data_IF_331027670299
#
_entry.id   IF_331027670299
#
_cell.length_a   1.000
_cell.length_b   1.000
_cell.length_c   1.000
_cell.angle_alpha   90.00
_cell.angle_beta   90.00
_cell.angle_gamma   90.00
#
_symmetry.space_group_name_H-M   'P 1'
#
loop_
_entity.id
_entity.type
_entity.pdbx_description
1 polymer ?
#
# COMPACT_ATOMS: atom_id res chain seq x y z
N UNK A 1 3.76 73.29 -31.97
CA UNK A 1 2.48 72.37 -32.33
C UNK A 1 2.83 70.95 -32.33
N UNK A 2 3.34 70.75 -31.47
CA UNK A 2 3.00 68.76 -31.98
C UNK A 2 2.44 67.63 -30.76
N UNK A 3 1.08 66.89 -30.97
CA UNK A 3 0.71 66.15 -29.89
C UNK A 3 0.96 65.53 -29.66
N UNK A 4 1.19 65.54 -28.25
CA UNK A 4 1.30 64.46 -27.10
C UNK A 4 0.79 63.41 -27.29
N UNK A 5 0.75 62.36 -27.54
CA UNK A 5 0.21 61.25 -27.53
C UNK A 5 0.27 60.25 -26.27
N UNK A 6 -0.73 60.11 -25.60
CA UNK A 6 -0.58 59.61 -24.12
C UNK A 6 -0.75 58.22 -24.34
N UNK A 7 0.13 56.99 -24.08
CA UNK A 7 -0.50 55.77 -23.85
C UNK A 7 -1.17 55.39 -22.42
N UNK A 8 -1.79 54.82 -22.57
CA UNK A 8 -2.25 54.11 -20.82
C UNK A 8 -1.34 53.28 -20.88
N UNK A 9 -0.61 53.08 -19.84
CA UNK A 9 0.30 52.15 -19.45
C UNK A 9 -0.44 51.10 -18.93
N UNK A 10 -0.79 49.81 -19.49
CA UNK A 10 -1.50 48.56 -19.01
C UNK A 10 -0.98 47.97 -18.09
N UNK A 11 -1.18 47.90 -16.66
CA UNK A 11 -0.77 47.16 -15.39
C UNK A 11 -0.88 46.08 -15.65
N UNK A 12 -0.79 44.90 -16.41
CA UNK A 12 -0.50 43.53 -16.22
C UNK A 12 -0.52 43.08 -15.14
N UNK A 13 -1.96 43.36 -13.77
CA UNK A 13 -1.20 42.14 -12.06
C UNK A 13 -1.57 40.91 -13.03
N UNK A 14 -0.18 40.21 -13.25
CA UNK A 14 -0.09 39.44 -13.06
C UNK A 14 -0.57 38.08 -12.28
N UNK A 15 -1.96 38.13 -12.23
CA UNK A 15 -1.87 36.93 -11.12
C UNK A 15 -1.16 35.77 -11.27
N UNK A 16 -0.40 35.56 -10.74
CA UNK A 16 0.50 34.73 -10.63
C UNK A 16 -0.62 33.35 -9.95
N UNK A 17 -1.01 32.58 -11.36
CA UNK A 17 -1.87 31.17 -11.22
C UNK A 17 -0.42 30.17 -10.26
N UNK A 18 -1.28 30.05 -9.07
CA UNK A 18 -1.12 28.85 -8.13
C UNK A 18 -0.37 27.41 -9.20
N UNK A 19 1.46 27.79 -9.12
CA UNK A 19 1.63 26.25 -9.63
C UNK A 19 0.71 24.84 -9.63
N UNK A 20 0.22 25.28 -9.92
CA UNK A 20 -0.94 23.71 -9.27
C UNK A 20 -0.78 23.34 -10.82
N UNK A 21 0.59 22.06 -10.95
CA UNK A 21 0.87 20.59 -10.94
C UNK A 21 1.92 19.85 -10.94
N UNK A 22 2.31 19.45 -9.40
CA UNK A 22 3.28 17.88 -9.26
C UNK A 22 1.89 17.29 -9.44
N UNK A 23 1.60 16.67 -9.69
CA UNK A 23 1.02 15.38 -10.49
C UNK A 23 2.16 13.89 -10.94
N UNK A 24 3.03 13.86 -9.91
CA UNK A 24 3.27 12.36 -10.86
C UNK A 24 2.17 11.31 -10.36
N UNK A 25 0.95 11.15 -11.46
CA UNK A 25 0.99 9.40 -11.86
C UNK A 25 1.80 8.40 -10.60
N UNK A 26 0.73 7.73 -9.46
CA UNK A 26 1.22 6.67 -8.73
C UNK A 26 0.84 6.23 -10.13
N UNK A 27 1.81 5.66 -10.89
CA UNK A 27 1.45 4.40 -11.89
C UNK A 27 1.95 3.09 -10.89
N UNK A 28 1.76 2.38 -10.07
CA UNK A 28 1.66 0.69 -9.95
C UNK A 28 2.12 0.21 -11.44
N UNK A 29 2.48 0.74 -12.46
CA UNK A 29 3.17 0.08 -13.58
C UNK A 29 4.73 -0.14 -13.41
N UNK A 30 5.23 0.83 -12.76
CA UNK A 30 7.13 1.25 -12.96
C UNK A 30 7.02 -0.01 -11.06
N UNK A 31 7.62 -0.93 -11.73
CA UNK A 31 8.72 -1.67 -11.86
C UNK A 31 9.60 -1.24 -10.38
N UNK A 32 8.70 -1.60 -8.89
CA UNK A 32 9.59 -1.70 -8.13
C UNK A 32 10.06 -2.93 -7.72
N UNK A 33 11.29 -3.06 -7.32
CA UNK A 33 12.46 -4.05 -7.03
C UNK A 33 11.82 -4.86 -5.90
N UNK A 34 11.61 -5.90 -5.59
CA UNK A 34 11.02 -6.44 -3.93
C UNK A 34 12.59 -7.73 -3.94
N UNK A 35 12.77 -7.34 -2.38
CA UNK A 35 13.35 -8.79 -1.92
C UNK A 35 12.61 -9.37 -0.70
N UNK A 36 13.58 -10.55 -0.65
CA UNK A 36 12.84 -11.78 -0.69
C UNK A 36 12.06 -11.72 0.97
N UNK A 37 12.50 -11.54 2.27
CA UNK A 37 11.88 -12.21 3.57
C UNK A 37 11.72 -10.80 3.68
N UNK A 38 10.01 -10.82 4.34
CA UNK A 38 9.26 -9.41 4.84
C UNK A 38 8.55 -8.32 3.62
N UNK A 39 9.10 -9.11 2.74
CA UNK A 39 8.73 -7.76 1.46
C UNK A 39 7.26 -7.26 0.88
N UNK A 40 7.29 -8.85 1.42
CA UNK A 40 5.45 -7.96 0.67
C UNK A 40 4.49 -6.95 1.91
N UNK A 41 5.10 -7.32 3.40
CA UNK A 41 5.10 -6.27 4.53
C UNK A 41 5.47 -4.92 4.16
N UNK A 42 6.47 -4.96 4.26
CA UNK A 42 7.42 -3.48 4.08
C UNK A 42 6.62 -2.95 2.34
N UNK A 43 6.58 -3.56 1.47
CA UNK A 43 6.09 -3.06 0.40
C UNK A 43 4.68 -2.54 0.85
N UNK A 44 3.28 -3.26 1.64
CA UNK A 44 2.50 -2.67 1.62
C UNK A 44 2.15 -2.05 2.47
N UNK A 45 2.99 -1.86 3.46
CA UNK A 45 3.36 -0.45 4.69
C UNK A 45 4.15 0.79 3.92
N UNK A 46 4.95 0.71 2.45
CA UNK A 46 5.35 1.65 2.18
C UNK A 46 4.50 2.02 0.94
N UNK A 47 3.47 1.66 0.72
CA UNK A 47 2.48 2.42 -0.20
C UNK A 47 1.15 2.88 0.63
N UNK A 48 1.36 2.39 1.77
CA UNK A 48 0.06 2.90 2.97
C UNK A 48 0.56 3.79 3.28
N UNK A 49 2.01 4.07 3.29
CA UNK A 49 2.73 5.75 3.77
C UNK A 49 2.36 6.75 2.48
N UNK A 50 2.70 5.77 1.22
CA UNK A 50 2.60 6.92 0.09
C UNK A 50 0.88 7.54 0.01
N UNK A 51 -0.04 6.64 0.34
CA UNK A 51 -1.08 7.39 0.47
C UNK A 51 -1.63 8.27 1.19
N UNK A 52 -0.72 8.86 2.17
CA UNK A 52 -0.63 10.16 3.12
C UNK A 52 -0.14 10.83 2.58
N UNK A 53 0.15 10.76 1.71
CA UNK A 53 0.80 12.12 0.61
C UNK A 53 1.48 13.34 2.11
N UNK A 54 2.37 12.68 2.27
CA UNK A 54 3.35 13.61 3.95
C UNK A 54 4.40 14.30 3.05
N UNK A 55 4.63 15.26 2.86
CA UNK A 55 5.76 16.24 2.33
C UNK A 55 6.91 15.78 2.74
N UNK A 56 6.67 15.37 4.12
CA UNK A 56 8.34 15.21 4.96
C UNK A 56 8.62 13.63 4.36
N UNK A 57 7.63 12.77 3.79
CA UNK A 57 7.91 11.54 2.73
C UNK A 57 7.17 11.70 1.41
N UNK A 58 8.12 12.53 0.43
CA UNK A 58 7.53 12.38 -0.70
C UNK A 58 7.69 11.13 -1.14
N UNK A 59 6.57 10.02 -1.18
CA UNK A 59 6.84 8.66 -2.10
C UNK A 59 6.07 8.93 -3.09
N UNK A 60 6.54 10.04 -4.15
CA UNK A 60 5.79 10.56 -5.63
C UNK A 60 6.14 9.55 -6.76
N UNK A 61 7.22 8.51 -6.35
CA UNK A 61 7.86 7.50 -7.63
C UNK A 61 8.22 6.54 -7.18
N UNK A 62 8.32 5.68 -8.06
CA UNK A 62 8.85 4.09 -7.52
C UNK A 62 10.40 3.93 -6.57
N UNK A 63 11.74 4.94 -7.08
CA UNK A 63 12.52 4.94 -6.40
C UNK A 63 11.99 5.40 -5.13
N UNK A 64 11.44 6.92 -4.94
CA UNK A 64 11.09 6.93 -3.34
C UNK A 64 10.14 5.83 -2.52
N UNK A 65 9.17 5.56 -3.49
CA UNK A 65 8.78 4.17 -2.50
C UNK A 65 9.68 2.69 -2.12
N UNK A 66 10.71 2.45 -3.34
CA UNK A 66 11.65 1.50 -2.71
C UNK A 66 12.42 1.83 -1.76
N UNK A 67 12.83 2.89 -1.50
CA UNK A 67 13.77 3.63 -0.83
C UNK A 67 13.11 3.55 0.63
N UNK A 68 11.93 3.90 0.73
CA UNK A 68 11.26 3.86 1.83
C UNK A 68 10.62 2.35 2.39
N UNK A 69 10.31 1.35 1.17
CA UNK A 69 10.51 0.02 1.67
C UNK A 69 11.55 -0.55 2.24
N UNK A 70 12.91 -0.39 1.41
CA UNK A 70 13.82 -1.07 2.14
C UNK A 70 14.26 -0.74 3.33
N UNK A 71 13.92 1.07 3.92
CA UNK A 71 13.56 1.35 5.13
C UNK A 71 13.12 0.57 5.92
N UNK A 72 11.73 0.33 5.17
CA UNK A 72 11.27 -0.08 6.61
C UNK A 72 10.86 -1.82 6.36
N UNK A 73 11.59 -2.78 5.76
CA UNK A 73 12.24 -3.38 5.70
C UNK A 73 12.79 -4.46 7.06
N UNK A 74 14.06 -3.21 6.53
CA UNK A 74 14.86 -3.28 7.72
C UNK A 74 14.56 -2.64 8.98
N UNK A 75 13.83 -2.34 9.16
CA UNK A 75 13.14 -1.74 10.38
C UNK A 75 12.30 -2.96 11.37
N UNK A 76 11.15 -3.80 10.09
CA UNK A 76 10.86 -4.80 10.20
C UNK A 76 11.21 -6.07 10.95
N UNK A 77 12.65 -6.08 9.81
CA UNK A 77 13.60 -7.83 10.21
C UNK A 77 13.95 -6.81 11.44
N UNK A 78 14.89 -5.73 11.70
CA UNK A 78 15.03 -5.29 13.25
C UNK A 78 14.12 -5.77 14.28
N UNK A 79 12.95 -5.35 14.53
CA UNK A 79 11.86 -5.75 15.00
C UNK A 79 11.23 -6.62 15.44
N UNK A 80 11.22 -7.51 14.44
CA UNK A 80 10.95 -9.16 14.47
C UNK A 80 12.13 -10.09 15.30
N UNK A 81 13.40 -9.57 15.21
CA UNK A 81 14.38 -10.26 15.39
C UNK A 81 14.80 -9.75 17.09
N UNK A 82 14.42 -8.76 17.03
CA UNK A 82 14.40 -8.18 18.76
C UNK A 82 13.31 -8.96 19.78
N UNK A 83 12.35 -8.95 18.76
CA UNK A 83 11.33 -10.02 19.44
C UNK A 83 11.29 -11.33 19.99
N UNK A 84 12.42 -11.90 18.69
CA UNK A 84 13.07 -13.30 18.96
C UNK A 84 13.93 -13.80 20.29
N UNK A 85 14.79 -12.61 20.33
CA UNK A 85 16.14 -12.58 21.24
C UNK A 85 15.12 -12.70 22.64
N UNK A 86 13.68 -12.09 23.02
CA UNK A 86 13.04 -12.38 24.28
C UNK A 86 12.08 -13.67 24.29
N UNK A 87 11.93 -14.12 23.53
CA UNK A 87 11.20 -15.43 22.93
C UNK A 87 11.59 -16.85 23.35
N UNK A 88 10.97 -17.54 24.20
CA UNK A 88 11.85 -18.88 25.05
C UNK A 88 12.09 -19.64 23.92
N UNK A 89 13.28 -20.36 24.03
CA UNK A 89 13.88 -21.42 23.40
C UNK A 89 12.66 -22.44 22.79
N UNK A 90 13.14 -22.61 21.61
CA UNK A 90 11.84 -23.88 20.84
C UNK A 90 10.08 -22.81 20.48
N UNK A 91 10.63 -21.40 20.32
CA UNK A 91 9.44 -20.92 19.82
C UNK A 91 8.91 -21.72 18.16
N UNK A 92 7.54 -22.24 17.82
CA UNK A 92 7.70 -22.55 16.65
C UNK A 92 7.94 -21.97 15.27
N UNK A 93 8.43 -21.83 14.31
CA UNK A 93 9.10 -20.91 12.85
C UNK A 93 7.84 -20.49 12.73
N UNK A 94 6.73 -20.64 12.93
CA UNK A 94 5.59 -19.63 12.44
C UNK A 94 5.15 -18.89 13.38
N UNK A 95 5.89 -18.52 14.60
CA UNK A 95 5.53 -17.21 15.25
C UNK A 95 7.07 -16.52 14.41
N UNK A 96 7.68 -16.90 13.31
CA UNK A 96 9.11 -16.51 13.07
C UNK A 96 8.70 -15.26 12.03
N UNK A 97 7.45 -15.61 11.77
CA UNK A 97 7.40 -14.10 11.22
C UNK A 97 6.70 -12.89 11.60
N UNK A 98 7.12 -11.31 10.79
CA UNK A 98 6.64 -10.28 11.32
C UNK A 98 5.19 -10.59 11.59
N UNK A 99 4.60 -9.64 12.44
CA UNK A 99 3.14 -9.52 12.86
C UNK A 99 3.06 -7.85 13.04
N UNK A 100 1.63 -7.58 13.41
CA UNK A 100 1.49 -5.93 13.90
C UNK A 100 1.89 -5.39 14.81
N UNK A 101 2.63 -5.99 15.98
CA UNK A 101 3.69 -5.38 16.61
C UNK A 101 4.86 -5.08 16.22
N UNK A 102 5.55 -5.32 15.29
CA UNK A 102 6.76 -5.58 14.69
C UNK A 102 6.68 -4.43 13.17
N UNK A 103 5.32 -4.48 12.39
CA UNK A 103 5.00 -3.24 12.01
C UNK A 103 4.92 -1.79 12.42
N UNK A 104 4.30 -2.06 13.58
CA UNK A 104 3.76 -0.71 14.64
C UNK A 104 5.24 -0.32 15.14
N UNK A 105 6.43 -0.92 15.27
CA UNK A 105 7.68 -0.68 15.67
C UNK A 105 8.69 -0.03 14.57
N UNK A 106 8.07 -0.60 13.24
CA UNK A 106 9.37 -0.22 12.23
C UNK A 106 8.17 1.01 11.24
N UNK A 107 7.06 0.82 11.23
CA UNK A 107 6.14 2.69 10.98
C UNK A 107 6.68 3.33 11.83
N UNK A 108 6.64 3.46 13.36
CA UNK A 108 7.06 4.23 14.09
C UNK A 108 8.36 4.43 14.00
N UNK A 109 9.65 3.92 13.89
CA UNK A 109 11.13 3.89 13.37
C UNK A 109 11.35 4.61 11.82
N UNK A 110 10.63 4.42 10.95
CA UNK A 110 10.80 4.65 9.48
C UNK A 110 10.12 6.18 9.43
N UNK A 111 9.30 6.26 10.39
CA UNK A 111 8.89 7.62 10.10
C UNK A 111 8.95 9.29 11.38
N UNK A 112 9.76 8.25 12.14
CA UNK A 112 10.44 9.12 13.39
C UNK A 112 8.79 9.67 14.57
N UNK A 113 8.20 8.48 14.49
CA UNK A 113 7.04 8.33 15.52
C UNK A 113 5.98 9.30 14.64
N UNK A 114 5.80 9.84 13.74
CA UNK A 114 4.65 10.66 13.21
C UNK A 114 3.85 9.67 12.74
N UNK A 115 3.86 8.76 12.22
CA UNK A 115 3.06 7.11 11.81
C UNK A 115 2.95 6.84 12.62
N UNK A 116 1.46 5.42 13.18
CA UNK A 116 1.61 4.40 13.61
C UNK A 116 1.02 3.33 13.00
N UNK A 117 1.17 2.13 13.20
CA UNK A 117 0.34 1.14 12.75
C UNK A 117 -1.30 0.52 13.78
N UNK A 118 -2.21 1.01 12.95
CA UNK A 118 -3.20 0.56 13.89
C UNK A 118 -4.14 -0.92 13.66
N UNK A 119 -4.68 -1.69 14.09
CA UNK A 119 -5.49 -3.25 13.67
C UNK A 119 -6.47 -2.84 14.21
N UNK A 120 -7.63 -3.36 13.42
CA UNK A 120 -9.09 -3.35 14.15
C UNK A 120 -9.67 -4.67 13.37
N UNK A 121 -10.62 -5.50 13.99
CA UNK A 121 -11.21 -6.64 13.47
C UNK A 121 -12.60 -6.04 13.24
N UNK A 122 -13.31 -7.14 12.32
CA UNK A 122 -14.27 -6.75 11.54
C UNK A 122 -15.01 -7.71 11.54
N UNK A 123 -16.59 -7.68 11.56
CA UNK A 123 -17.27 -8.83 10.95
C UNK A 123 -17.25 -8.49 8.92
N UNK A 124 -17.74 -9.56 8.43
CA UNK A 124 -18.06 -9.45 7.13
C UNK A 124 -18.86 -8.22 6.44
N UNK A 125 -19.99 -7.92 7.73
CA UNK A 125 -20.40 -6.91 6.87
C UNK A 125 -20.03 -5.36 7.22
N UNK A 126 -19.36 -5.25 8.13
CA UNK A 126 -18.54 -4.15 8.57
C UNK A 126 -17.51 -4.10 7.90
N UNK A 127 -17.13 -4.66 7.51
CA UNK A 127 -15.42 -5.04 7.14
C UNK A 127 -15.50 -3.83 5.38
N UNK A 128 -16.49 -4.23 4.75
CA UNK A 128 -16.43 -3.30 3.32
C UNK A 128 -17.28 -1.74 3.29
N UNK A 129 -17.94 -1.79 4.38
CA UNK A 129 -18.32 -0.36 4.93
C UNK A 129 -17.53 0.59 5.41
N UNK A 130 -16.13 -0.04 6.36
CA UNK A 130 -14.86 0.25 6.89
C UNK A 130 -14.37 0.53 5.60
N UNK A 131 -14.01 -0.32 4.58
CA UNK A 131 -12.88 -0.55 3.43
C UNK A 131 -13.50 0.61 2.83
N UNK A 132 -14.88 0.93 2.35
CA UNK A 132 -15.49 1.80 1.46
C UNK A 132 -15.09 3.40 2.22
N UNK A 133 -15.51 3.37 3.34
CA UNK A 133 -15.29 4.70 4.32
C UNK A 133 -13.44 5.55 4.02
N UNK A 134 -12.97 4.08 4.20
CA UNK A 134 -11.25 4.38 4.53
C UNK A 134 -10.63 5.07 2.88
N UNK A 135 -11.24 4.38 2.19
CA UNK A 135 -10.54 4.13 0.50
C UNK A 135 -11.72 5.33 -0.04
N UNK A 136 -12.64 5.94 0.20
CA UNK A 136 -13.35 6.43 -0.72
C UNK A 136 -14.34 5.83 -1.91
N UNK A 137 -14.05 5.13 -2.47
CA UNK A 137 -14.31 3.52 -2.99
C UNK A 137 -15.34 2.96 -3.08
N UNK A 138 -16.31 3.01 -3.47
CA UNK A 138 -17.67 2.59 -2.95
C UNK A 138 -18.57 1.31 -3.96
N UNK A 139 -17.79 1.71 -5.49
CA UNK A 139 -18.48 1.44 -6.98
C UNK A 139 -16.93 0.78 -7.88
N UNK A 140 -17.21 0.33 -8.48
CA UNK A 140 -16.01 0.16 -9.24
C UNK A 140 -16.40 1.57 -10.40
N UNK A 141 -17.36 2.11 -11.01
CA UNK A 141 -17.79 3.37 -11.67
C UNK A 141 -17.07 4.43 -11.32
N UNK A 142 -16.72 4.41 -10.16
CA UNK A 142 -16.00 5.56 -9.02
C UNK A 142 -14.93 5.48 -9.97
N UNK A 143 -14.03 4.31 -10.37
CA UNK A 143 -12.58 4.10 -10.86
C UNK A 143 -12.97 4.28 -12.39
N UNK A 144 -12.42 5.41 -13.02
CA UNK A 144 -12.47 4.99 -14.98
C UNK A 144 -11.36 4.31 -15.02
N UNK A 145 -11.24 3.77 -16.71
CA UNK A 145 -10.88 2.82 -17.08
C UNK A 145 -9.25 3.09 -17.05
N UNK A 146 -8.67 4.62 -16.94
CA UNK A 146 -7.63 4.80 -16.42
C UNK A 146 -7.15 5.58 -15.40
N UNK A 147 -7.66 5.37 -14.45
CA UNK A 147 -8.06 6.25 -12.97
C UNK A 147 -6.50 6.00 -12.45
N UNK A 148 -5.93 7.47 -12.15
CA UNK A 148 -4.68 7.97 -11.72
C UNK A 148 -4.85 7.04 -9.76
N UNK A 149 -4.76 6.07 -9.18
CA UNK A 149 -4.78 5.59 -7.97
C UNK A 149 -4.71 6.98 -6.76
N UNK A 150 -3.47 7.82 -7.18
CA UNK A 150 -2.83 8.71 -6.37
C UNK A 150 -4.45 10.01 -6.34
N UNK A 151 -5.37 9.93 -7.20
CA UNK A 151 -6.29 11.09 -6.95
C UNK A 151 -7.69 10.67 -6.58
N UNK A 152 -8.34 8.77 -7.14
CA UNK A 152 -9.27 8.54 -6.97
C UNK A 152 -9.18 8.01 -5.45
N UNK A 153 -8.26 7.59 -5.16
CA UNK A 153 -8.15 6.62 -3.67
C UNK A 153 -8.11 7.93 -2.68
N UNK A 154 -8.45 7.98 -1.64
CA UNK A 154 -8.33 8.45 -0.30
C UNK A 154 -7.47 8.13 0.38
N UNK A 155 -7.12 7.11 0.75
CA UNK A 155 -6.39 6.27 1.62
C UNK A 155 -6.46 4.59 1.42
N UNK A 156 -5.68 3.90 1.79
CA UNK A 156 -5.84 2.15 1.73
C UNK A 156 -6.20 1.70 3.38
N UNK A 157 -6.84 0.34 2.82
CA UNK A 157 -6.48 -0.79 4.09
C UNK A 157 -5.25 -1.57 3.53
N UNK A 158 -5.09 -2.36 4.68
CA UNK A 158 -4.22 -3.85 4.36
C UNK A 158 -4.75 -5.20 5.58
N UNK A 159 -4.65 -5.90 4.29
CA UNK A 159 -5.29 -7.40 5.01
C UNK A 159 -4.06 -8.50 5.04
N UNK A 160 -5.20 -9.22 5.49
CA UNK A 160 -4.36 -10.58 4.97
C UNK A 160 -5.30 -11.90 4.77
N UNK A 161 -5.21 -12.53 3.52
CA UNK A 161 -5.54 -13.60 2.83
C UNK A 161 -4.34 -14.98 2.90
N UNK A 162 -5.08 -15.96 2.48
CA UNK A 162 -4.83 -17.46 2.01
C UNK A 162 -4.79 -18.14 0.81
N UNK A 163 -5.80 -17.03 0.24
CA UNK A 163 -5.48 -17.12 -1.17
C UNK A 163 -6.16 -15.68 -2.17
N UNK A 164 -5.62 -15.58 -2.80
CA UNK A 164 -6.40 -14.48 -4.06
C UNK A 164 -6.00 -15.03 -5.38
N UNK A 165 -7.35 -15.09 -6.22
CA UNK A 165 -7.46 -16.19 -7.10
C UNK A 165 -6.75 -17.36 -7.40
N UNK A 166 -6.32 -17.44 -8.26
CA UNK A 166 -5.54 -18.90 -7.80
C UNK A 166 -4.07 -18.60 -7.28
N UNK A 167 -3.52 -17.87 -6.87
CA UNK A 167 -2.50 -17.87 -5.62
C UNK A 167 -2.72 -18.14 -4.35
N UNK A 168 -2.11 -19.12 -3.48
CA UNK A 168 -2.24 -19.94 -2.79
C UNK A 168 -1.00 -19.13 -1.52
N UNK A 169 -1.25 -18.98 -0.77
CA UNK A 169 -0.22 -18.43 1.15
C UNK A 169 -0.22 -19.32 1.74
N UNK A 170 -0.41 -20.42 1.98
CA UNK A 170 -0.36 -21.04 3.66
C UNK A 170 -0.04 -20.42 4.44
N UNK A 171 0.71 -19.40 4.63
CA UNK A 171 1.39 -18.57 6.13
C UNK A 171 0.30 -17.36 6.06
N UNK A 172 -0.31 -16.99 4.69
CA UNK A 172 -1.28 -16.28 4.73
C UNK A 172 -0.22 -15.24 3.89
N UNK A 173 -0.66 -14.15 3.29
CA UNK A 173 -0.33 -12.55 2.64
C UNK A 173 -0.26 -11.62 2.86
N UNK A 174 -0.07 -10.34 3.07
CA UNK A 174 -0.59 -9.42 3.48
C UNK A 174 -0.61 -8.52 2.19
N UNK A 175 -1.62 -8.14 1.52
CA UNK A 175 -2.31 -7.00 0.52
C UNK A 175 -3.09 -6.07 0.71
N UNK A 176 -3.03 -4.95 -0.62
CA UNK A 176 -3.36 -3.65 -0.12
C UNK A 176 -4.79 -3.66 -0.60
N UNK A 177 -5.99 -3.06 -0.22
CA UNK A 177 -7.28 -2.70 -0.67
C UNK A 177 -7.61 -1.70 -0.73
N UNK A 178 -8.27 -1.09 -1.91
CA UNK A 178 -8.27 0.51 -2.90
C UNK A 178 -9.58 0.52 -3.02
N UNK A 179 -10.61 0.10 -2.73
CA UNK A 179 -12.04 -0.02 -2.64
C UNK A 179 -12.42 -1.41 -2.75
N UNK A 180 -13.90 -1.41 -2.47
CA UNK A 180 -15.34 -2.13 -2.68
C UNK A 180 -15.98 -1.89 -3.76
N UNK A 181 -17.03 -2.83 -4.46
CA UNK A 181 -17.98 -2.97 -4.97
C UNK A 181 -19.02 -4.02 -5.01
N UNK A 182 -20.32 -4.02 -4.98
CA UNK A 182 -21.16 -4.31 -5.29
C UNK A 182 -21.53 -4.64 -3.37
N UNK A 183 -22.75 -5.49 -3.07
CA UNK A 183 -23.61 -5.87 -2.09
C UNK A 183 -22.85 -6.17 -1.14
N UNK A 184 -23.11 -6.20 0.08
CA UNK A 184 -22.06 -6.99 1.31
C UNK A 184 -22.74 -8.64 1.47
N UNK A 185 -21.96 -9.06 0.32
CA UNK A 185 -22.64 -10.38 0.49
C UNK A 185 -21.12 -11.43 -0.43
N UNK A 186 -21.59 -12.25 -1.28
CA UNK A 186 -20.42 -13.08 -1.07
C UNK A 186 -19.99 -12.89 -2.83
N UNK A 187 -20.98 -11.94 -3.55
CA UNK A 187 -20.48 -11.14 -5.23
C UNK A 187 -20.12 -9.96 -4.70
N UNK A 188 -19.68 -9.44 -3.16
CA UNK A 188 -18.32 -8.66 -3.07
C UNK A 188 -17.09 -8.35 -3.37
N UNK A 189 -16.93 -7.56 -4.42
CA UNK A 189 -15.67 -7.04 -5.08
C UNK A 189 -14.77 -6.35 -4.08
N UNK A 190 -13.29 -6.56 -3.99
CA UNK A 190 -12.59 -5.92 -3.43
C UNK A 190 -11.42 -5.39 -4.23
N UNK A 191 -10.88 -4.14 -4.83
CA UNK A 191 -9.79 -3.68 -5.44
C UNK A 191 -8.81 -4.04 -4.86
N UNK A 192 -7.81 -4.95 -4.86
CA UNK A 192 -6.90 -5.44 -4.52
C UNK A 192 -5.55 -5.28 -5.63
N UNK A 193 -4.57 -4.43 -4.72
CA UNK A 193 -3.04 -4.66 -5.16
C UNK A 193 -2.34 -5.94 -4.53
N UNK A 194 -2.22 -6.79 -5.39
CA UNK A 194 -1.67 -7.96 -4.79
C UNK A 194 -0.03 -7.82 -5.20
N UNK A 195 0.59 -7.63 -4.15
CA UNK A 195 2.10 -7.32 -4.08
C UNK A 195 2.93 -8.89 -4.70
N UNK A 196 2.52 -10.21 -4.14
CA UNK A 196 3.34 -10.91 -4.52
C UNK A 196 3.22 -11.70 -6.25
N UNK A 197 3.61 -10.83 -7.23
CA UNK A 197 3.23 -11.36 -8.77
C UNK A 197 4.98 -11.27 -9.42
N UNK A 198 5.18 -12.27 -9.59
CA UNK A 198 5.83 -12.24 -11.20
C UNK A 198 7.51 -11.44 -10.86
N UNK A 199 8.25 -12.34 -11.31
CA UNK A 199 9.64 -11.89 -11.89
C UNK A 199 9.74 -11.36 -13.14
N UNK A 200 8.67 -12.11 -14.00
CA UNK A 200 9.19 -11.69 -15.31
C UNK A 200 7.32 -11.65 -15.99
N UNK A 201 6.80 -10.72 -16.46
CA UNK A 201 5.16 -10.94 -17.39
C UNK A 201 4.92 -12.43 -18.07
N UNK A 202 4.14 -13.52 -17.85
CA UNK A 202 4.21 -14.74 -18.74
C UNK A 202 5.14 -15.72 -17.67
N UNK A 203 5.65 -15.30 -16.88
CA UNK A 203 6.82 -16.75 -16.28
C UNK A 203 5.65 -17.23 -15.16
N UNK A 204 6.21 -18.19 -14.57
CA UNK A 204 5.16 -19.41 -13.61
C UNK A 204 5.04 -17.77 -12.45
N UNK A 205 3.93 -18.22 -11.91
CA UNK A 205 3.66 -17.06 -10.35
C UNK A 205 5.07 -17.34 -9.50
N UNK A 206 5.50 -16.89 -8.68
CA UNK A 206 6.55 -17.07 -8.10
C UNK A 206 6.22 -16.23 -6.97
N UNK A 207 5.97 -16.41 -5.43
CA UNK A 207 5.93 -15.95 -4.51
C UNK A 207 7.73 -15.33 -4.60
N UNK A 208 6.95 -13.62 -4.23
CA UNK A 208 8.34 -12.63 -4.08
C UNK A 208 8.88 -12.77 -2.69
N UNK A 209 8.02 -13.00 -2.03
CA UNK A 209 7.91 -13.25 -0.14
C UNK A 209 8.27 -14.41 0.07
N UNK A 210 8.78 -15.35 -0.62
CA UNK A 210 9.23 -16.87 0.22
C UNK A 210 10.41 -16.40 0.41
N UNK A 211 11.24 -16.37 1.94
CA UNK A 211 13.03 -16.29 2.22
C UNK A 211 13.69 -16.98 1.46
N UNK A 212 13.52 -18.39 1.16
CA UNK A 212 14.83 -18.85 0.20
C UNK A 212 15.12 -18.64 -0.80
N UNK A 213 14.62 -17.29 -1.09
CA UNK A 213 15.10 -16.91 -2.79
C UNK A 213 16.68 -15.81 -2.38
N UNK A 214 17.27 -15.68 -3.14
CA UNK A 214 18.10 -14.62 -3.42
C UNK A 214 17.37 -13.37 -4.05
N UNK A 215 17.44 -12.14 -3.69
CA UNK A 215 17.26 -10.67 -3.64
C UNK A 215 17.56 -10.76 -5.41
N UNK A 216 16.67 -10.69 -6.00
CA UNK A 216 16.62 -10.21 -7.46
C UNK A 216 16.12 -9.19 -8.21
N UNK A 217 17.25 -8.54 -8.42
CA UNK A 217 17.20 -7.08 -8.73
C UNK A 217 16.85 -6.52 -9.81
N UNK A 218 15.35 -7.76 -10.21
CA UNK A 218 14.53 -7.50 -11.28
C UNK A 218 12.92 -6.97 -11.42
N UNK A 219 12.28 -6.98 -12.56
CA UNK A 219 11.20 -5.81 -12.28
C UNK A 219 10.04 -6.67 -11.83
N UNK A 220 9.31 -6.48 -10.54
CA UNK A 220 8.41 -7.08 -9.52
C UNK A 220 7.06 -6.76 -10.09
N UNK A 221 6.22 -7.43 -10.56
CA UNK A 221 4.99 -6.99 -10.86
C UNK A 221 3.79 -6.97 -9.84
N UNK A 222 3.04 -5.75 -9.72
CA UNK A 222 2.11 -5.69 -8.43
C UNK A 222 0.81 -5.68 -9.47
N UNK A 223 -0.15 -6.87 -9.00
CA UNK A 223 -1.27 -6.62 -10.16
C UNK A 223 -2.38 -6.48 -9.07
N UNK A 224 -2.82 -4.94 -10.12
CA UNK A 224 -4.10 -4.67 -9.23
C UNK A 224 -5.32 -5.01 -10.01
N UNK A 225 -6.59 -5.35 -9.40
CA UNK A 225 -7.40 -6.06 -10.08
C UNK A 225 -8.76 -6.04 -8.77
N UNK A 226 -10.05 -6.24 -9.56
CA UNK A 226 -10.95 -6.32 -9.07
C UNK A 226 -11.59 -7.71 -8.74
N UNK A 227 -11.39 -8.02 -7.61
CA UNK A 227 -11.61 -9.65 -6.51
C UNK A 227 -12.18 -9.59 -6.08
N UNK A 228 -13.27 -10.79 -6.18
CA UNK A 228 -14.17 -11.60 -5.03
C UNK A 228 -13.63 -12.71 -5.00
N UNK A 229 -12.66 -13.32 -6.06
CA UNK A 229 -12.30 -14.32 -4.90
C UNK A 229 -10.80 -15.14 -3.95
N UNK A 230 -11.54 -14.17 -3.03
CA UNK A 230 -10.64 -13.74 -1.77
C UNK A 230 -11.34 -14.73 -0.73
N UNK A 231 -9.64 -15.72 -0.27
CA UNK A 231 -9.86 -16.81 0.87
C UNK A 231 -9.11 -15.80 2.56
N UNK A 232 -10.00 -15.28 3.04
CA UNK A 232 -9.33 -14.25 4.01
C UNK A 232 -8.49 -14.92 4.94
N UNK A 233 -7.56 -14.57 5.49
CA UNK A 233 -7.00 -15.02 7.28
C UNK A 233 -7.52 -14.18 7.91
N UNK A 234 -8.50 -15.32 8.78
CA UNK A 234 -9.36 -14.74 9.96
C UNK A 234 -8.42 -15.05 11.16
N UNK A 235 -8.82 -14.16 12.31
CA UNK A 235 -8.13 -14.02 13.66
C UNK A 235 -9.10 -14.24 14.38
N UNK A 236 -9.22 -15.03 15.18
CA UNK A 236 -10.32 -15.27 15.84
C UNK A 236 -11.66 -15.14 15.38
N UNK A 237 -11.80 -15.71 13.97
CA UNK A 237 -13.28 -15.47 13.28
C UNK A 237 -13.51 -14.38 12.70
N UNK A 238 -12.81 -12.87 13.08
CA UNK A 238 -13.18 -11.63 12.43
C UNK A 238 -12.00 -11.38 11.10
N UNK A 239 -12.49 -10.24 10.47
CA UNK A 239 -11.30 -9.65 9.56
C UNK A 239 -10.64 -9.01 10.23
N UNK A 240 -9.10 -9.32 10.14
CA UNK A 240 -8.13 -7.69 10.43
C UNK A 240 -7.89 -6.64 9.49
N UNK A 241 -8.00 -5.66 9.66
CA UNK A 241 -7.43 -4.38 8.73
C UNK A 241 -6.69 -3.60 9.98
N UNK A 242 -5.85 -3.61 8.71
CA UNK A 242 -4.71 -3.18 9.03
C UNK A 242 -4.66 -1.48 8.41
N UNK A 243 -4.44 -0.57 9.58
CA UNK A 243 -4.26 0.95 8.42
C UNK A 243 -2.80 1.50 9.55
N UNK A 244 -2.40 2.20 8.38
CA UNK A 244 -1.40 3.50 9.19
C UNK A 244 -2.03 4.98 9.42
N UNK A 245 -2.03 5.29 10.07
CA UNK A 245 -2.26 6.89 11.00
C UNK A 245 -1.34 7.48 11.79
N UNK A 246 -2.05 8.66 11.44
CA UNK A 246 -0.79 9.90 11.86
C UNK A 246 -0.85 9.97 13.77
N UNK A 247 0.32 9.59 14.25
CA UNK A 247 -0.02 9.16 16.07
C UNK A 247 -0.16 10.99 16.56
#
# INVERSE_FOLDING_TARGET
>A
MRSASVFPTLVLLGIAAPALADDPTFLIEQQVGQATSDTCQSYVLAIALAFKRDPAFPLRDWRSLRTMEERLRAEVVKARNARYETEAPGTPESKRFANVKDYKIAINNATNSKYTVQEKAYDIDALGNTISGKTGISSKSNLGASFILGNAVKDVAISSATKIGDKIYKDGHLFTILGVSGPPNSTREYLVLNSAAYKIKGSPPFNACQESLPDSTGPYFATLAWRNDIEWKLSGGKYRVITIENQ
#
